data_IF_472150755535
#
_entry.id   IF_472150755535
#
_cell.length_a   1.000
_cell.length_b   1.000
_cell.length_c   1.000
_cell.angle_alpha   90.00
_cell.angle_beta   90.00
_cell.angle_gamma   90.00
#
_symmetry.space_group_name_H-M   'P 1'
#
loop_
_entity.id
_entity.type
_entity.pdbx_description
1 polymer ?
#
# COMPACT_ATOMS: atom_id res chain seq x y z
N UNK A 1 5.30 1.88 11.17
CA UNK A 1 5.63 2.85 12.65
C UNK A 1 6.03 2.09 12.90
N UNK A 2 7.14 2.62 13.56
CA UNK A 2 8.16 2.18 14.73
C UNK A 2 8.01 2.22 16.48
N UNK A 3 6.97 1.97 17.66
CA UNK A 3 7.31 1.97 18.68
C UNK A 3 8.50 1.66 19.51
N UNK A 4 9.19 1.28 19.07
CA UNK A 4 10.63 1.17 19.79
C UNK A 4 11.38 2.75 19.66
N UNK A 5 10.38 3.49 18.49
CA UNK A 5 11.56 4.92 18.41
C UNK A 5 11.11 5.60 20.08
N UNK A 6 10.22 5.42 20.87
CA UNK A 6 10.03 6.25 21.63
C UNK A 6 10.95 6.05 22.86
N UNK A 7 11.59 7.41 22.97
CA UNK A 7 12.90 7.64 23.78
C UNK A 7 12.57 7.03 25.54
N UNK A 8 13.46 6.57 26.16
CA UNK A 8 13.74 5.95 27.20
C UNK A 8 13.24 7.32 28.53
N UNK A 9 12.03 6.97 29.18
CA UNK A 9 11.10 7.63 29.89
C UNK A 9 10.41 8.55 29.49
N UNK A 10 9.50 8.19 27.79
CA UNK A 10 8.94 8.95 27.53
C UNK A 10 7.46 8.00 27.64
N UNK A 11 6.11 8.29 27.78
CA UNK A 11 5.23 7.47 27.17
C UNK A 11 5.51 7.07 25.85
N UNK A 12 5.46 5.47 25.67
CA UNK A 12 5.52 5.38 24.43
C UNK A 12 4.24 6.13 22.98
N UNK A 13 4.26 6.50 22.38
CA UNK A 13 3.28 7.65 21.42
C UNK A 13 2.79 6.55 20.53
N UNK A 14 3.38 5.41 20.39
CA UNK A 14 2.88 4.22 19.77
C UNK A 14 2.29 3.42 20.44
N UNK A 15 0.53 2.72 20.27
CA UNK A 15 0.05 1.73 20.57
C UNK A 15 -0.48 1.12 19.37
N UNK A 16 0.10 -0.47 19.51
CA UNK A 16 -0.57 -1.92 19.08
C UNK A 16 -2.10 -1.55 18.86
N UNK A 17 -2.65 -1.53 17.82
CA UNK A 17 -4.22 -1.38 17.75
C UNK A 17 -4.33 -2.90 16.54
N UNK A 18 -4.06 -2.95 15.39
CA UNK A 18 -4.39 -4.02 15.01
C UNK A 18 -3.16 -4.82 14.19
N UNK A 19 -3.17 -6.25 13.39
CA UNK A 19 -2.30 -6.92 12.79
C UNK A 19 -3.14 -7.56 11.72
N UNK A 20 -2.72 -7.69 10.17
CA UNK A 20 -3.23 -8.61 9.49
C UNK A 20 -2.11 -8.56 8.40
N UNK A 21 -2.64 -9.60 7.32
CA UNK A 21 -1.72 -10.48 6.22
C UNK A 21 -1.92 -9.20 5.37
N UNK A 22 -0.40 -8.71 4.42
CA UNK A 22 -0.47 -8.36 2.96
C UNK A 22 0.36 -8.95 2.13
N UNK A 23 0.21 -8.41 0.83
CA UNK A 23 1.16 -9.31 0.06
C UNK A 23 2.04 -8.28 -0.90
N UNK A 24 3.18 -8.59 -0.97
CA UNK A 24 4.20 -7.61 -1.76
C UNK A 24 4.87 -7.78 -2.48
N UNK A 25 5.62 -7.14 -3.46
CA UNK A 25 6.54 -7.84 -4.76
C UNK A 25 6.64 -8.94 -4.77
N UNK A 26 6.52 -9.57 -5.58
CA UNK A 26 7.16 -11.53 -6.02
C UNK A 26 8.24 -11.04 -6.42
N UNK A 27 9.03 -9.96 -7.32
CA UNK A 27 10.14 -9.65 -7.30
C UNK A 27 11.17 -9.17 -6.27
N UNK A 28 10.68 -9.53 -4.46
CA UNK A 28 11.33 -8.80 -3.59
C UNK A 28 11.12 -7.14 -3.36
N UNK A 29 12.16 -6.57 -2.76
CA UNK A 29 12.83 -5.52 -1.80
C UNK A 29 13.48 -4.74 -3.02
N UNK A 30 13.20 -3.13 -3.37
CA UNK A 30 14.32 -3.04 -3.89
C UNK A 30 13.28 -1.46 -4.24
N UNK A 31 14.45 -0.65 -4.19
CA UNK A 31 14.26 0.98 -4.72
C UNK A 31 13.79 1.09 -5.88
N UNK A 32 14.79 0.85 -6.98
CA UNK A 32 14.51 1.15 -8.14
C UNK A 32 13.40 1.14 -9.15
N UNK A 33 13.37 2.36 -10.02
CA UNK A 33 12.02 2.64 -10.92
C UNK A 33 12.47 1.35 -11.68
N UNK A 34 11.21 0.40 -12.33
CA UNK A 34 11.16 -0.54 -13.04
C UNK A 34 11.91 -1.42 -12.59
N UNK A 35 12.15 -1.48 -11.42
CA UNK A 35 12.61 -3.21 -10.42
C UNK A 35 11.09 -3.73 -10.54
N UNK A 36 10.20 -3.25 -10.10
CA UNK A 36 9.01 -4.26 -10.15
C UNK A 36 9.28 -4.52 -8.43
N UNK A 37 10.13 -4.38 -7.60
CA UNK A 37 10.21 -4.23 -6.25
C UNK A 37 9.55 -3.55 -5.21
N UNK A 38 9.36 -4.25 -4.46
CA UNK A 38 8.40 -3.23 -2.79
C UNK A 38 9.63 -2.26 -2.65
N UNK A 39 9.32 -0.90 -2.30
CA UNK A 39 10.64 -0.11 -1.80
C UNK A 39 10.47 -0.09 -0.21
N UNK A 40 11.47 0.22 0.30
CA UNK A 40 11.85 0.15 1.84
C UNK A 40 11.57 1.88 2.25
N UNK A 41 11.78 1.20 3.58
CA UNK A 41 11.76 2.69 4.47
C UNK A 41 10.44 3.81 4.58
N UNK A 42 10.60 4.98 4.85
CA UNK A 42 9.38 5.69 5.79
C UNK A 42 9.17 6.71 4.40
N UNK A 43 7.60 6.08 4.40
CA UNK A 43 6.50 6.62 3.77
C UNK A 43 5.44 7.73 4.69
N UNK A 44 4.35 8.37 3.81
CA UNK A 44 3.25 8.95 3.61
C UNK A 44 1.93 8.42 2.78
N UNK A 45 0.93 8.58 3.57
CA UNK A 45 0.04 8.35 2.25
C UNK A 45 0.16 9.73 1.93
N UNK A 46 0.23 9.85 0.79
CA UNK A 46 0.16 11.48 -0.15
C UNK A 46 -1.65 11.63 -0.64
N UNK A 47 -1.87 10.58 -0.73
CA UNK A 47 -3.66 10.44 -1.58
C UNK A 47 -4.29 9.55 -1.40
N UNK A 48 -5.83 9.40 -0.89
CA UNK A 48 -6.59 8.45 -1.09
C UNK A 48 -7.64 8.68 -1.70
N UNK A 49 -7.45 7.08 -2.59
CA UNK A 49 -8.88 7.31 -3.80
C UNK A 49 -9.46 6.07 -3.24
N UNK A 50 -10.97 6.35 -4.03
CA UNK A 50 -12.33 5.50 -4.02
C UNK A 50 -12.95 5.22 -2.69
N UNK A 51 -13.21 6.36 -1.88
CA UNK A 51 -14.09 6.34 -0.84
C UNK A 51 -15.30 6.36 -1.20
N UNK A 52 -15.87 5.75 -0.41
CA UNK A 52 -17.64 5.24 -1.08
C UNK A 52 -17.58 4.13 -2.04
N UNK A 53 -16.84 4.02 -2.40
CA UNK A 53 -16.95 2.98 -4.09
C UNK A 53 -16.58 1.24 -3.33
N UNK A 54 -17.75 0.91 -3.79
CA UNK A 54 -18.26 -0.48 -3.50
C UNK A 54 -16.98 -1.46 -3.73
N UNK A 55 -17.26 -2.52 -2.78
CA UNK A 55 -16.10 -3.85 -2.46
C UNK A 55 -16.01 -4.22 -4.14
N UNK A 56 -14.47 -4.23 -4.61
CA UNK A 56 -14.64 -5.24 -6.41
C UNK A 56 -14.42 -3.89 -7.09
N UNK A 57 -14.40 -2.45 -6.79
CA UNK A 57 -14.74 -1.24 -7.92
C UNK A 57 -13.14 -1.42 -8.15
N UNK A 58 -12.61 -1.23 -10.01
CA UNK A 58 -11.86 -1.78 -10.23
C UNK A 58 -11.16 -0.36 -10.73
N UNK A 59 -10.39 0.06 -10.42
CA UNK A 59 -9.47 1.12 -10.91
C UNK A 59 -8.36 0.88 -11.89
N UNK A 60 -8.06 1.90 -12.89
CA UNK A 60 -6.51 2.29 -13.84
C UNK A 60 -6.35 3.35 -14.12
N UNK A 61 -4.89 4.11 -13.84
CA UNK A 61 -4.60 5.48 -13.38
C UNK A 61 -5.87 5.86 -12.16
N UNK A 62 -5.50 5.46 -11.33
CA UNK A 62 -6.82 6.00 -10.15
C UNK A 62 -8.28 6.61 -10.86
N UNK A 63 -8.60 6.04 -11.95
CA UNK A 63 -10.23 5.76 -12.25
C UNK A 63 -10.86 4.63 -12.24
N UNK A 64 -12.11 5.10 -12.03
CA UNK A 64 -12.94 3.43 -11.71
C UNK A 64 -13.27 3.25 -13.37
N UNK A 65 -13.00 2.18 -13.38
CA UNK A 65 -13.67 1.61 -14.97
C UNK A 65 -14.22 0.16 -15.38
N UNK A 66 -14.36 0.05 -14.05
CA UNK A 66 -15.51 -1.41 -13.67
C UNK A 66 -15.55 -2.27 -12.57
N UNK A 67 -15.76 -3.12 -12.33
CA UNK A 67 -16.26 -3.67 -11.48
C UNK A 67 -15.70 -5.77 -11.39
N UNK A 68 -15.36 -5.99 -10.47
CA UNK A 68 -14.66 -7.31 -10.50
C UNK A 68 -15.61 -8.46 -10.49
N UNK A 69 -17.11 -8.17 -10.32
CA UNK A 69 -18.31 -9.08 -11.29
C UNK A 69 -18.48 -8.92 -12.89
N UNK A 70 -17.69 -7.94 -13.05
CA UNK A 70 -17.33 -8.11 -14.96
C UNK A 70 -16.60 -9.56 -15.36
N UNK A 71 -16.75 -9.59 -16.54
CA UNK A 71 -15.40 -11.06 -16.92
C UNK A 71 -14.17 -10.22 -17.34
N UNK A 72 -14.40 -9.08 -17.84
CA UNK A 72 -13.16 -8.58 -18.52
C UNK A 72 -12.86 -7.91 -17.28
N UNK A 73 -12.98 -7.67 -15.74
CA UNK A 73 -12.20 -7.53 -14.54
C UNK A 73 -11.68 -8.46 -13.41
N UNK A 74 -12.47 -9.68 -13.88
CA UNK A 74 -12.34 -11.39 -12.64
C UNK A 74 -10.82 -11.16 -12.22
N UNK A 75 -9.64 -11.04 -12.90
CA UNK A 75 -8.31 -10.72 -12.97
C UNK A 75 -7.96 -9.57 -12.19
N UNK A 76 -8.51 -8.20 -12.16
CA UNK A 76 -8.11 -7.02 -11.86
C UNK A 76 -7.11 -6.93 -10.62
N UNK A 77 -6.27 -6.04 -10.75
CA UNK A 77 -4.57 -5.65 -10.35
C UNK A 77 -4.97 -5.04 -9.32
N UNK A 78 -6.12 -3.78 -9.12
CA UNK A 78 -5.63 -3.17 -8.44
C UNK A 78 -7.39 -2.02 -8.22
N UNK A 79 -7.88 -3.06 -6.74
CA UNK A 79 -9.45 -2.82 -6.41
C UNK A 79 -9.62 -2.00 -5.18
N UNK A 80 -10.96 -2.04 -4.82
CA UNK A 80 -11.62 -1.51 -4.13
C UNK A 80 -10.81 -0.02 -3.23
N UNK A 81 -9.94 0.24 -2.59
CA UNK A 81 -9.49 1.41 -2.57
C UNK A 81 -7.72 1.61 -3.27
N UNK A 82 -7.47 2.56 -2.77
CA UNK A 82 -5.71 3.02 -3.10
C UNK A 82 -5.78 4.30 -2.30
N UNK A 83 -4.58 3.26 -1.59
CA UNK A 83 -3.46 4.58 -0.63
C UNK A 83 -2.41 4.84 -1.08
N UNK A 84 -1.69 5.94 -1.85
CA UNK A 84 -1.03 6.40 -3.08
C UNK A 84 -0.20 6.64 -1.55
N UNK A 85 1.36 6.16 -1.65
CA UNK A 85 2.17 6.49 -0.91
C UNK A 85 3.50 7.47 -1.49
N UNK A 86 4.15 8.19 -1.04
CA UNK A 86 4.85 9.20 -1.04
C UNK A 86 6.29 8.56 -0.14
N UNK A 87 7.71 8.39 -0.85
CA UNK A 87 8.78 8.25 -0.19
C UNK A 87 9.12 9.90 0.87
N UNK A 88 9.80 9.17 1.79
CA UNK A 88 9.98 10.49 3.00
C UNK A 88 11.63 10.38 3.07
N UNK A 89 11.96 9.51 2.37
CA UNK A 89 13.73 9.71 2.76
C UNK A 89 14.42 9.97 1.31
N UNK A 90 15.26 10.93 0.49
CA UNK A 90 15.54 11.58 -0.19
C UNK A 90 16.71 10.72 -0.41
N UNK A 91 16.83 10.42 -1.96
CA UNK A 91 17.47 9.50 -1.95
C UNK A 91 17.94 8.01 -2.11
N UNK A 92 16.63 7.54 -1.31
CA UNK A 92 16.30 6.24 -1.34
C UNK A 92 15.06 5.75 -1.52
N UNK A 93 14.22 6.63 -1.52
CA UNK A 93 12.73 6.04 -1.67
C UNK A 93 11.89 7.13 -2.37
N UNK A 94 12.74 8.83 -2.43
CA UNK A 94 11.93 9.85 -2.49
C UNK A 94 12.82 10.38 -3.95
N UNK A 95 12.53 10.89 -4.89
CA UNK A 95 13.68 11.62 -5.90
C UNK A 95 13.86 10.77 -7.17
N UNK A 96 14.21 11.35 -7.77
CA UNK A 96 15.26 10.25 -9.43
C UNK A 96 14.73 8.98 -9.76
N UNK A 97 15.28 8.17 -9.45
CA UNK A 97 14.90 6.71 -10.15
C UNK A 97 14.74 5.54 -9.22
N UNK A 98 14.31 6.41 -7.41
CA UNK A 98 14.01 5.83 -6.83
C UNK A 98 12.76 6.42 -6.22
N UNK A 99 11.71 7.15 -6.54
CA UNK A 99 10.73 7.67 -6.02
C UNK A 99 9.42 7.06 -5.79
N UNK A 100 8.98 6.68 -4.53
CA UNK A 100 8.03 5.97 -4.70
C UNK A 100 6.94 6.41 -4.84
N UNK A 101 6.30 7.41 -5.09
CA UNK A 101 4.71 8.38 -5.74
C UNK A 101 4.92 8.23 -6.47
N UNK A 102 6.23 8.72 -7.66
CA UNK A 102 6.38 8.49 -9.00
C UNK A 102 6.34 6.63 -10.25
N UNK A 103 6.62 6.16 -9.13
CA UNK A 103 6.66 4.39 -9.01
C UNK A 103 5.08 4.20 -9.05
N UNK A 104 4.12 5.16 -8.67
CA UNK A 104 3.06 4.27 -8.29
C UNK A 104 2.66 3.65 -7.10
N UNK A 105 3.37 3.56 -5.93
CA UNK A 105 3.63 2.76 -4.72
C UNK A 105 2.27 2.81 -4.09
N UNK A 106 1.40 1.64 -3.98
CA UNK A 106 0.09 2.11 -3.57
C UNK A 106 0.17 0.72 -2.81
N UNK A 107 -1.01 0.73 -1.81
CA UNK A 107 -1.86 0.17 -0.67
C UNK A 107 -3.42 -0.33 -1.31
N UNK A 108 -3.38 -1.11 -2.30
CA UNK A 108 -4.68 -1.34 -2.38
C UNK A 108 -5.23 -2.16 -2.60
N UNK A 109 -6.25 -3.15 -2.97
CA UNK A 109 -7.00 -4.65 -2.71
C UNK A 109 -6.44 -5.41 -4.38
N UNK A 110 -6.62 -6.35 -4.59
CA UNK A 110 -6.64 -7.34 -5.83
C UNK A 110 -7.96 -8.26 -5.76
N UNK A 111 -8.30 -8.73 -7.06
CA UNK A 111 -9.36 -9.17 -7.42
C UNK A 111 -8.86 -10.86 -6.69
N UNK A 112 -7.67 -11.10 -6.74
CA UNK A 112 -7.37 -12.30 -6.30
C UNK A 112 -7.00 -12.32 -4.54
N UNK A 113 -8.27 -12.44 -4.13
CA UNK A 113 -8.16 -12.17 -2.59
C UNK A 113 -7.02 -13.58 -2.19
N UNK A 114 -7.49 -14.38 -2.48
CA UNK A 114 -6.57 -15.84 -2.13
C UNK A 114 -5.01 -15.61 -2.43
N UNK A 115 -4.20 -14.75 -3.01
CA UNK A 115 -3.14 -14.43 -3.08
C UNK A 115 -2.40 -13.57 -1.52
N UNK A 116 -3.12 -12.94 -1.09
CA UNK A 116 -2.67 -12.28 -0.02
C UNK A 116 -2.05 -13.32 1.33
N UNK A 117 -0.77 -12.16 1.87
CA UNK A 117 0.20 -13.15 2.49
C UNK A 117 1.18 -14.02 1.91
N UNK A 118 1.21 -13.79 0.46
CA UNK A 118 1.96 -14.69 -0.38
C UNK A 118 2.69 -13.24 -1.61
N UNK A 119 3.56 -13.36 -1.72
CA UNK A 119 4.72 -12.75 -3.06
C UNK A 119 3.61 -12.64 -4.18
N UNK A 120 2.82 -11.23 -4.42
CA UNK A 120 2.07 -11.62 -5.30
C UNK A 120 1.89 -10.36 -6.29
N UNK A 121 2.78 -8.99 -5.79
CA UNK A 121 2.47 -7.77 -6.82
C UNK A 121 3.56 -7.43 -7.33
N UNK A 122 3.79 -6.30 -8.07
CA UNK A 122 4.94 -5.47 -9.00
C UNK A 122 5.75 -4.67 -8.29
N UNK A 123 5.25 -4.15 -6.92
CA UNK A 123 5.99 -3.03 -5.86
C UNK A 123 5.28 -3.10 -4.96
N UNK A 124 3.35 -2.77 -5.34
CA UNK A 124 2.64 -2.26 -4.18
C UNK A 124 1.83 -3.43 -3.33
N UNK A 125 1.58 -2.73 -1.95
CA UNK A 125 1.46 -3.69 -1.71
C UNK A 125 -0.37 -3.87 -1.20
N UNK A 126 -0.38 -5.28 -1.42
CA UNK A 126 -1.94 -5.82 -1.28
C UNK A 126 -2.62 -6.04 0.37
N UNK A 127 -3.85 -5.53 0.20
CA UNK A 127 -4.24 -5.94 1.33
C UNK A 127 -5.97 -6.90 1.20
N UNK A 128 -6.19 -7.81 2.01
CA UNK A 128 -7.22 -7.85 1.79
C UNK A 128 -8.64 -6.84 1.70
N UNK A 129 -9.76 -7.40 1.09
CA UNK A 129 -10.97 -6.50 0.95
C UNK A 129 -11.55 -5.72 2.65
N UNK A 130 -11.34 -7.15 3.25
CA UNK A 130 -11.96 -6.78 5.01
C UNK A 130 -11.02 -6.02 5.84
N UNK A 131 -9.91 -6.19 5.39
CA UNK A 131 -8.65 -5.34 6.13
C UNK A 131 -8.29 -4.26 5.89
N UNK A 132 -8.86 -3.70 3.97
CA UNK A 132 -8.47 -2.89 3.49
C UNK A 132 -9.44 -1.27 3.70
N UNK A 133 -10.69 -1.69 3.60
CA UNK A 133 -11.73 -0.66 3.68
C UNK A 133 -12.06 -0.31 4.88
N UNK A 134 -11.69 -0.88 6.38
CA UNK A 134 -11.29 0.12 7.63
C UNK A 134 -10.15 0.73 8.09
N UNK A 135 -9.21 -0.05 7.39
CA UNK A 135 -7.85 0.66 7.60
C UNK A 135 -8.13 2.11 6.72
N UNK A 136 -8.47 2.05 5.65
CA UNK A 136 -8.67 3.20 4.74
C UNK A 136 -9.69 4.32 4.83
N UNK A 137 -10.94 3.97 5.47
CA UNK A 137 -11.69 4.72 6.48
C UNK A 137 -10.91 5.31 7.61
N UNK A 138 -10.28 5.04 8.01
CA UNK A 138 -9.02 5.38 9.66
C UNK A 138 -7.99 6.12 9.27
N UNK A 139 -7.21 5.75 8.80
CA UNK A 139 -5.88 6.81 8.26
C UNK A 139 -6.10 7.34 7.53
N UNK A 140 -5.57 9.00 7.90
CA UNK A 140 -6.29 10.27 6.96
C UNK A 140 -4.97 10.48 6.48
N UNK A 141 -4.77 11.00 4.82
CA UNK A 141 -3.44 11.62 4.32
C UNK A 141 -2.85 11.99 5.33
N UNK A 142 -1.26 11.72 5.39
CA UNK A 142 -0.32 12.03 5.91
C UNK A 142 0.08 10.73 6.97
N UNK A 143 -0.76 10.18 7.25
CA UNK A 143 -0.52 8.55 8.27
C UNK A 143 1.33 8.42 7.96
N UNK A 144 1.58 8.23 8.63
CA UNK A 144 2.94 7.64 8.55
C UNK A 144 2.94 6.25 8.17
N UNK A 145 3.82 5.71 7.00
CA UNK A 145 3.73 4.21 6.71
C UNK A 145 5.39 3.31 6.47
N UNK A 146 5.88 2.42 7.51
CA UNK A 146 7.32 2.42 6.99
C UNK A 146 6.99 1.06 6.85
N UNK A 147 7.86 0.35 5.83
CA UNK A 147 8.22 -0.04 5.24
C UNK A 147 9.56 -1.12 5.58
N UNK A 148 9.60 -2.08 6.12
CA UNK A 148 10.78 -2.98 6.24
C UNK A 148 10.77 -4.37 5.82
N UNK A 149 11.93 -4.86 5.98
CA UNK A 149 12.23 -6.58 5.85
C UNK A 149 11.72 -6.81 7.28
N UNK A 150 11.35 -8.38 7.39
CA UNK A 150 10.85 -8.99 8.95
C UNK A 150 12.56 -9.30 9.34
#
# INVERSE_FOLDING_TARGET
>A
MRPEQAEAGTPNDYQFVKQFQCSTSRFGIGQAEGSNCTPLGLHRIAEKIGAGASTGTVFKSRQVIGHVSQPEFADAKITTRILWLEGLELGFNRGGSVDSHTRFIYIHGTADQSSIGKPASCGCIHLADADLIPLFDLLPVGTLVWISEC
#
